data_IF_470886572335
#
_entry.id   IF_470886572335
#
_cell.length_a   1.000
_cell.length_b   1.000
_cell.length_c   1.000
_cell.angle_alpha   90.00
_cell.angle_beta   90.00
_cell.angle_gamma   90.00
#
_symmetry.space_group_name_H-M   'P 1'
#
loop_
_entity.id
_entity.type
_entity.pdbx_description
1 polymer ?
#
# COMPACT_ATOMS: atom_id res chain seq x y z
N UNK A 1 9.85 25.55 -3.07
CA UNK A 1 9.07 25.23 -2.01
C UNK A 1 7.35 24.94 -2.86
N UNK A 2 6.85 23.88 -3.45
CA UNK A 2 5.40 23.80 -3.92
C UNK A 2 4.67 23.40 -2.88
N UNK A 3 4.00 24.56 -2.57
CA UNK A 3 2.93 24.36 -1.92
C UNK A 3 1.56 23.09 -2.28
N UNK A 4 1.87 21.93 -2.01
CA UNK A 4 0.84 20.53 -2.39
C UNK A 4 -0.04 21.27 -1.06
N UNK A 5 -1.49 20.68 -2.05
CA UNK A 5 -2.53 20.68 -1.49
C UNK A 5 -2.67 19.78 -0.53
N UNK A 6 -2.84 20.04 0.79
CA UNK A 6 -2.91 18.75 1.22
C UNK A 6 -4.39 18.45 1.53
N UNK A 7 -5.55 18.84 0.53
CA UNK A 7 -6.48 18.15 0.27
C UNK A 7 -6.38 16.43 -0.70
N UNK A 8 -5.25 16.45 -1.08
CA UNK A 8 -5.11 15.59 -1.86
C UNK A 8 -4.11 14.69 -1.43
N UNK A 9 -3.93 15.05 -0.27
CA UNK A 9 -3.26 13.52 0.63
C UNK A 9 -4.12 12.62 1.22
N UNK A 10 -3.55 11.47 0.80
CA UNK A 10 -4.12 9.82 1.32
C UNK A 10 -3.10 9.42 1.92
N UNK A 11 -3.42 7.90 2.51
CA UNK A 11 -2.54 6.96 3.42
C UNK A 11 -3.09 5.97 2.67
N UNK A 12 -1.59 5.59 2.44
CA UNK A 12 -1.39 4.64 1.86
C UNK A 12 -1.06 3.12 2.19
N UNK A 13 -1.61 2.30 2.17
CA UNK A 13 -1.50 0.96 2.87
C UNK A 13 -0.45 -0.07 1.88
N UNK A 14 0.38 -0.23 3.21
CA UNK A 14 2.27 -0.65 2.13
C UNK A 14 2.43 -2.05 3.04
N UNK A 15 3.09 -2.75 2.30
CA UNK A 15 3.63 -4.30 2.74
C UNK A 15 5.21 -3.76 2.61
N UNK A 16 5.86 -4.45 3.77
CA UNK A 16 7.51 -4.91 3.53
C UNK A 16 7.17 -5.95 2.73
N UNK A 17 7.92 -5.50 1.79
CA UNK A 17 8.25 -7.13 1.05
C UNK A 17 9.42 -7.84 1.67
N UNK A 18 9.89 -9.29 1.13
CA UNK A 18 11.10 -10.09 1.72
C UNK A 18 12.52 -9.42 0.99
N UNK A 19 12.91 -8.29 0.09
CA UNK A 19 13.70 -7.80 -0.43
C UNK A 19 13.59 -6.22 0.60
N UNK A 20 12.92 -5.83 1.71
CA UNK A 20 12.95 -4.62 2.31
C UNK A 20 12.24 -3.73 1.51
N UNK A 21 11.84 -3.34 0.41
CA UNK A 21 11.06 -2.46 -0.23
C UNK A 21 9.88 -2.14 -0.06
N UNK A 22 9.40 -1.74 0.30
CA UNK A 22 7.80 -1.01 0.31
C UNK A 22 7.66 -1.29 -0.55
N UNK A 23 5.87 -1.90 -0.77
CA UNK A 23 5.05 -2.22 -2.16
C UNK A 23 3.62 -1.74 -1.54
N UNK A 24 2.80 -1.68 -2.22
CA UNK A 24 1.31 -1.44 -2.26
C UNK A 24 0.69 -2.86 -1.54
N UNK A 25 0.17 -2.64 -1.22
CA UNK A 25 -0.65 -3.88 0.05
C UNK A 25 -1.65 -4.73 -0.83
N UNK A 26 -2.17 -3.78 -1.60
CA UNK A 26 -2.82 -4.64 -2.71
C UNK A 26 -2.74 -4.08 -4.39
N UNK A 27 -3.15 -4.90 -5.13
CA UNK A 27 -2.63 -5.17 -6.83
C UNK A 27 -3.16 -3.50 -7.28
N UNK A 28 -2.72 -2.36 -7.97
CA UNK A 28 -3.73 -1.62 -8.69
C UNK A 28 -4.72 -2.29 -9.69
N UNK A 29 -5.83 -1.78 -10.10
CA UNK A 29 -7.22 -1.87 -10.94
C UNK A 29 -6.48 -1.29 -12.31
N UNK A 30 -6.29 -1.87 -13.25
CA UNK A 30 -5.90 -1.63 -14.26
C UNK A 30 -6.77 -1.04 -15.42
N UNK A 31 -8.05 -1.54 -14.88
CA UNK A 31 -9.40 -1.12 -15.68
C UNK A 31 -10.12 -0.03 -15.37
N UNK A 32 -9.02 1.14 -14.13
CA UNK A 32 -10.07 1.86 -13.69
C UNK A 32 -9.56 3.24 -14.52
N UNK A 33 -10.75 4.16 -14.13
CA UNK A 33 -10.49 5.62 -14.91
C UNK A 33 -9.67 6.31 -14.90
N UNK A 34 -9.06 6.25 -13.63
CA UNK A 34 -7.61 7.55 -12.97
C UNK A 34 -6.65 6.44 -12.35
N UNK A 35 -5.62 7.20 -12.30
CA UNK A 35 -4.85 7.08 -10.87
C UNK A 35 -5.15 6.71 -9.52
N UNK A 36 -6.12 7.62 -9.27
CA UNK A 36 -6.83 7.47 -7.50
C UNK A 36 -8.02 6.40 -7.97
N UNK A 37 -8.49 6.14 -8.87
CA UNK A 37 -9.31 4.76 -8.72
C UNK A 37 -8.92 3.50 -8.96
N UNK A 38 -7.45 3.87 -9.77
CA UNK A 38 -6.63 2.75 -9.55
C UNK A 38 -6.24 1.97 -8.31
N UNK A 39 -5.64 3.28 -7.14
CA UNK A 39 -5.07 2.85 -6.03
C UNK A 39 -6.16 2.80 -4.98
N UNK A 40 -7.17 3.05 -5.36
CA UNK A 40 -8.27 2.70 -4.39
C UNK A 40 -8.24 1.61 -3.45
N UNK A 41 -7.66 0.67 -4.00
CA UNK A 41 -7.55 -1.02 -3.10
C UNK A 41 -7.05 -0.92 -1.68
N UNK A 42 -5.83 0.28 -2.20
CA UNK A 42 -4.94 0.31 -1.07
C UNK A 42 -4.80 1.94 -0.38
N UNK A 43 -5.79 2.63 -0.82
CA UNK A 43 -5.67 3.84 -0.26
C UNK A 43 -7.08 4.48 0.57
N UNK A 44 -6.53 5.21 1.91
CA UNK A 44 -7.73 5.60 2.79
C UNK A 44 -7.88 6.80 3.03
N UNK A 45 -8.78 7.79 3.25
CA UNK A 45 -8.59 9.04 3.54
C UNK A 45 -8.40 8.95 5.00
N UNK A 46 -8.40 8.48 5.48
CA UNK A 46 -7.71 8.51 7.43
C UNK A 46 -6.88 7.06 7.26
N UNK A 47 -5.76 7.34 8.65
CA UNK A 47 -5.04 6.60 9.42
C UNK A 47 -5.55 5.72 9.98
N UNK A 48 -6.47 6.05 10.50
CA UNK A 48 -7.63 5.32 11.68
C UNK A 48 -8.30 4.20 10.53
N UNK A 49 -8.94 4.36 9.10
CA UNK A 49 -9.56 3.74 8.51
C UNK A 49 -8.55 2.72 7.81
N UNK A 50 -7.53 3.44 7.52
CA UNK A 50 -6.06 2.22 6.93
C UNK A 50 -5.95 1.07 8.02
N UNK A 51 -5.79 1.59 9.45
CA UNK A 51 -4.90 0.60 10.22
C UNK A 51 -6.31 -0.06 10.77
N UNK A 52 -7.93 0.13 10.45
CA UNK A 52 -8.86 -0.89 10.98
C UNK A 52 -8.78 -1.97 10.14
N UNK A 53 -8.05 -1.07 8.17
CA UNK A 53 -7.99 -2.31 7.65
C UNK A 53 -6.68 -3.64 8.30
N UNK A 54 -5.88 -3.12 8.43
CA UNK A 54 -4.72 -3.96 8.73
C UNK A 54 -4.80 -5.05 9.87
N UNK A 55 -5.89 -4.49 10.86
CA UNK A 55 -6.71 -5.09 11.86
C UNK A 55 -7.74 -6.36 11.46
N UNK A 56 -8.15 -6.03 10.56
CA UNK A 56 -9.28 -7.48 9.70
C UNK A 56 -8.32 -8.14 8.92
N UNK A 57 -7.51 -7.61 8.40
CA UNK A 57 -6.46 -8.93 7.93
C UNK A 57 -5.49 -9.63 8.77
N UNK A 58 -5.07 -9.18 10.01
CA UNK A 58 -4.13 -9.93 10.56
C UNK A 58 -5.58 -10.83 11.47
N UNK A 59 -6.21 -10.36 12.07
CA UNK A 59 -7.69 -11.55 12.06
C UNK A 59 -8.13 -12.28 11.74
N UNK A 60 -7.95 -12.14 10.10
CA UNK A 60 -8.58 -12.84 9.34
C UNK A 60 -7.90 -14.32 8.93
N UNK A 61 -6.16 -13.57 9.12
CA UNK A 61 -5.24 -14.67 8.54
C UNK A 61 -4.97 -15.49 10.03
N UNK A 62 -5.18 -15.11 11.09
CA UNK A 62 -5.10 -15.77 12.31
C UNK A 62 -6.16 -16.74 12.34
N UNK A 63 -7.37 -16.63 12.00
CA UNK A 63 -8.75 -17.48 12.13
C UNK A 63 -8.72 -18.43 11.14
N UNK A 64 -7.26 -18.20 9.87
CA UNK A 64 -7.35 -19.88 8.66
C UNK A 64 -6.28 -19.72 9.58
N UNK A 65 -5.09 -19.75 10.31
CA UNK A 65 -4.94 -20.39 10.88
C UNK A 65 -5.33 -21.51 12.02
N UNK A 66 -5.70 -22.37 11.92
CA UNK A 66 -6.17 -23.62 13.17
C UNK A 66 -4.84 -24.08 13.09
N UNK A 67 -4.67 -23.85 14.43
CA UNK A 67 -3.22 -24.65 15.00
C UNK A 67 -3.87 -26.17 15.28
N UNK A 68 -3.55 -26.82 15.15
CA UNK A 68 -3.37 -28.77 14.94
C UNK A 68 -3.53 -28.81 16.60
N UNK A 69 -4.75 -29.32 17.04
CA UNK A 69 -4.60 -29.37 18.57
C UNK A 69 -4.15 -30.33 19.55
N UNK A 70 -3.08 -30.96 18.66
CA UNK A 70 -1.71 -31.97 18.91
C UNK A 70 -0.66 -31.18 19.25
N UNK A 71 -0.36 -30.33 18.70
CA UNK A 71 1.17 -29.85 19.01
C UNK A 71 1.09 -28.48 19.99
N UNK A 72 1.11 -28.66 21.14
CA UNK A 72 1.60 -27.67 22.30
C UNK A 72 2.71 -27.19 22.34
N UNK A 73 3.69 -27.23 20.75
CA UNK A 73 4.78 -26.89 20.85
C UNK A 73 5.35 -25.97 20.04
N UNK A 74 4.12 -25.66 19.17
CA UNK A 74 3.74 -25.26 18.19
C UNK A 74 3.13 -23.68 18.22
N UNK A 75 2.78 -23.52 19.30
CA UNK A 75 1.82 -22.41 19.85
C UNK A 75 2.73 -20.93 19.99
N UNK A 76 4.02 -21.15 20.39
CA UNK A 76 4.62 -19.92 20.79
C UNK A 76 5.65 -19.55 19.38
N UNK A 77 6.14 -20.73 17.97
CA UNK A 77 6.83 -20.40 17.32
C UNK A 77 5.85 -19.55 15.50
N UNK A 78 4.78 -20.28 15.65
CA UNK A 78 3.92 -20.16 14.69
C UNK A 78 2.84 -19.01 14.64
N UNK A 79 3.27 -18.08 15.72
CA UNK A 79 3.11 -16.96 15.87
C UNK A 79 3.68 -15.71 15.83
N UNK A 80 5.31 -15.98 15.81
CA UNK A 80 6.24 -15.55 15.73
C UNK A 80 6.76 -14.96 13.70
N UNK A 81 6.12 -16.38 13.39
CA UNK A 81 5.97 -16.42 11.84
C UNK A 81 5.07 -15.85 10.80
N UNK A 82 4.27 -15.46 11.61
CA UNK A 82 3.34 -14.47 10.90
C UNK A 82 3.54 -13.03 10.84
N UNK A 83 4.74 -12.67 11.08
CA UNK A 83 5.55 -11.02 11.01
C UNK A 83 6.21 -10.92 9.87
N UNK A 84 6.55 -11.63 8.99
CA UNK A 84 7.54 -11.64 8.35
C UNK A 84 7.47 -10.33 6.85
N UNK A 85 6.33 -9.83 6.78
CA UNK A 85 5.73 -8.53 5.64
C UNK A 85 5.25 -7.97 6.52
N UNK A 86 5.13 -7.39 7.46
CA UNK A 86 4.65 -6.42 8.36
C UNK A 86 3.99 -5.01 7.46
N UNK A 87 2.25 -5.08 7.58
CA UNK A 87 1.76 -4.12 6.80
C UNK A 87 1.83 -2.72 7.58
N UNK A 88 2.29 -1.82 6.97
CA UNK A 88 2.31 -0.82 7.41
C UNK A 88 1.46 0.74 6.67
N UNK A 89 1.54 1.90 7.71
CA UNK A 89 0.84 3.18 6.62
C UNK A 89 1.82 4.27 6.34
N UNK A 90 1.39 4.73 5.46
CA UNK A 90 2.42 5.75 5.01
C UNK A 90 1.12 7.15 4.34
N UNK A 91 1.57 8.55 4.27
CA UNK A 91 0.75 9.48 3.70
C UNK A 91 1.72 9.75 2.43
N UNK A 92 0.96 9.87 1.67
CA UNK A 92 1.31 10.65 0.34
C UNK A 92 0.18 11.54 -0.34
N UNK A 93 0.62 11.74 -1.76
CA UNK A 93 0.13 12.20 -2.48
C UNK A 93 0.34 11.70 -4.11
N UNK A 94 -0.54 11.39 -5.09
CA UNK A 94 -0.41 10.60 -5.86
C UNK A 94 -0.17 11.92 -7.12
N UNK A 95 0.66 11.91 -8.09
CA UNK A 95 1.31 13.14 -9.32
C UNK A 95 0.43 12.40 -10.14
N UNK A 96 0.80 13.44 -10.99
CA UNK A 96 -0.09 13.92 -12.48
C UNK A 96 0.25 12.17 -13.50
N UNK A 97 1.77 11.56 -13.15
CA UNK A 97 2.70 10.62 -13.71
C UNK A 97 1.48 9.36 -13.22
N UNK A 98 1.15 9.40 -12.14
CA UNK A 98 0.36 7.87 -11.24
C UNK A 98 1.81 7.56 -9.89
N UNK A 99 2.94 8.12 -10.25
CA UNK A 99 3.59 8.43 -9.11
C UNK A 99 3.13 8.55 -7.62
N UNK A 100 3.55 7.91 -6.31
CA UNK A 100 3.50 8.47 -5.09
C UNK A 100 4.51 9.56 -4.38
N UNK A 101 4.14 10.27 -4.31
CA UNK A 101 5.37 11.42 -3.47
C UNK A 101 4.78 11.00 -2.18
N UNK A 102 5.33 10.44 -1.18
CA UNK A 102 5.09 10.65 0.64
C UNK A 102 5.51 11.90 1.07
N UNK A 103 5.08 11.86 2.03
CA UNK A 103 4.99 13.18 2.97
C UNK A 103 5.37 13.09 4.66
N UNK A 104 5.60 11.90 4.67
CA UNK A 104 6.22 11.60 6.12
C UNK A 104 7.26 11.75 6.29
N UNK A 105 8.26 11.68 5.83
CA UNK A 105 9.79 11.59 5.66
C UNK A 105 9.98 12.82 5.24
N UNK A 106 9.41 14.64 5.23
CA UNK A 106 9.93 15.70 4.45
C UNK A 106 11.60 15.77 4.07
N UNK A 107 12.01 15.15 5.12
CA UNK A 107 13.93 15.09 4.86
C UNK A 107 14.08 14.50 3.61
N UNK A 108 13.68 13.43 3.26
CA UNK A 108 13.66 12.94 2.00
C UNK A 108 13.61 13.31 0.70
N UNK A 109 14.31 14.18 0.02
CA UNK A 109 13.85 15.07 -1.58
C UNK A 109 13.04 13.78 -2.17
N UNK A 110 13.79 12.74 -2.31
CA UNK A 110 13.66 12.00 -3.45
C UNK A 110 12.63 10.61 -3.03
N UNK A 111 11.83 10.69 -1.96
CA UNK A 111 10.85 9.33 -1.19
C UNK A 111 9.30 9.77 -2.30
N UNK A 112 9.65 9.28 -3.29
CA UNK A 112 9.34 8.98 -4.26
C UNK A 112 8.89 7.52 -4.79
N UNK A 113 7.51 6.62 -4.96
CA UNK A 113 7.70 5.66 -5.10
C UNK A 113 6.50 5.91 -6.98
N UNK A 114 7.55 5.54 -7.77
CA UNK A 114 7.22 5.06 -9.44
C UNK A 114 5.90 4.58 -9.69
N UNK A 115 5.37 5.01 -10.85
CA UNK A 115 4.33 3.90 -11.22
C UNK A 115 4.67 2.93 -11.97
N UNK A 116 5.68 3.15 -12.23
CA UNK A 116 6.71 1.42 -12.94
C UNK A 116 7.01 0.64 -11.90
N UNK A 117 6.99 1.14 -10.45
CA UNK A 117 7.58 0.07 -9.30
C UNK A 117 6.60 -0.58 -8.91
N UNK A 118 5.04 0.46 -8.85
CA UNK A 118 3.98 0.09 -8.42
C UNK A 118 2.91 -1.08 -9.16
N UNK A 119 2.87 -1.30 -10.84
CA UNK A 119 2.36 -1.97 -11.15
C UNK A 119 3.03 -2.76 -11.64
N UNK A 120 4.60 -3.26 -11.73
CA UNK A 120 5.56 -3.81 -12.16
C UNK A 120 6.08 -4.67 -10.82
N UNK A 121 5.32 -4.67 -9.62
CA UNK A 121 5.40 -5.37 -8.73
C UNK A 121 4.45 -6.12 -9.13
N UNK A 122 3.30 -5.94 -9.49
CA UNK A 122 2.10 -7.00 -10.02
C UNK A 122 2.30 -7.76 -11.33
N UNK A 123 2.95 -7.20 -12.03
CA UNK A 123 3.22 -7.53 -13.39
C UNK A 123 1.90 -7.24 -14.54
N UNK A 124 0.92 -5.99 -13.85
CA UNK A 124 -0.04 -5.21 -14.30
C UNK A 124 0.88 -4.12 -15.51
N UNK A 125 0.17 -3.90 -16.48
CA UNK A 125 0.48 -3.24 -17.50
C UNK A 125 -0.40 -1.95 -17.20
N UNK A 126 0.74 -0.72 -17.17
CA UNK A 126 0.19 1.00 -16.32
C UNK A 126 -0.58 1.70 -17.67
N UNK A 127 -1.95 1.62 -17.26
CA UNK A 127 -3.25 2.28 -17.97
C UNK A 127 -2.57 3.43 -18.89
N UNK A 128 -3.08 3.94 -20.15
CA UNK A 128 -2.82 4.92 -20.34
C UNK A 128 -4.12 5.77 -19.82
N UNK A 129 -3.50 6.79 -18.87
CA UNK A 129 -4.31 7.46 -18.21
C UNK A 129 -4.15 8.69 -18.68
N UNK A 130 -4.44 9.49 -20.21
CA UNK A 130 -3.61 10.04 -20.59
C UNK A 130 -4.52 11.36 -20.11
N UNK A 131 -3.58 12.18 -19.36
CA UNK A 131 -3.91 13.44 -18.90
C UNK A 131 -3.36 14.32 -19.97
N UNK A 132 -3.73 15.32 -21.07
CA UNK A 132 -5.08 16.09 -21.47
C UNK A 132 -5.85 16.33 -22.40
N UNK A 133 -6.75 16.69 -22.91
CA UNK A 133 -7.34 17.45 -24.01
C UNK A 133 -6.55 18.68 -23.96
N UNK A 134 -5.39 18.87 -25.15
CA UNK A 134 -4.92 20.23 -24.99
C UNK A 134 -5.64 21.03 -25.27
N UNK A 135 -5.91 22.10 -24.51
CA UNK A 135 -6.71 23.63 -24.97
C UNK A 135 -5.49 24.15 -23.55
#
# INVERSE_FOLDING_TARGET
MLQFDKSRERVFLLMSSVMLREQPAYCPDSNAASFEDAYASFTYATEEAAQAEIKDIIETRRAEYEPDENDEAAEDDAAEDLDDSEEFTRRGIILDDGSIQFTDHPEIEDDIMSVETIFGAYGVEIPDFSAKPSI
#
